data_IF_155970564541
#
_entry.id   IF_155970564541
#
_cell.length_a   1.000
_cell.length_b   1.000
_cell.length_c   1.000
_cell.angle_alpha   90.00
_cell.angle_beta   90.00
_cell.angle_gamma   90.00
#
_symmetry.space_group_name_H-M   'P 1'
#
loop_
_entity.id
_entity.type
_entity.pdbx_description
1 polymer ?
#
# COMPACT_ATOMS: atom_id res chain seq x y z
N UNK A 1 -18.27 6.59 -9.41
CA UNK A 1 -18.29 6.67 -8.05
C UNK A 1 -17.44 7.47 -7.69
N UNK A 2 -17.84 9.12 -7.45
CA UNK A 2 -16.52 9.53 -6.82
C UNK A 2 -15.34 9.32 -5.36
N UNK A 3 -14.25 9.59 -5.37
CA UNK A 3 -13.68 8.69 -4.17
C UNK A 3 -14.15 9.70 -2.77
N UNK A 4 -14.63 8.65 -2.12
CA UNK A 4 -15.00 8.86 -0.85
C UNK A 4 -13.51 9.40 -0.44
N UNK A 5 -13.40 10.85 0.09
CA UNK A 5 -12.48 10.97 1.04
C UNK A 5 -12.77 11.02 2.25
N UNK A 6 -12.52 9.69 2.55
CA UNK A 6 -12.91 9.26 4.30
C UNK A 6 -11.98 9.43 4.93
N UNK A 7 -11.76 10.39 6.24
CA UNK A 7 -10.34 11.07 6.95
C UNK A 7 -9.98 9.10 7.42
N UNK A 8 -8.47 9.57 6.85
CA UNK A 8 -7.45 8.61 7.50
C UNK A 8 -8.04 7.63 8.63
N UNK A 9 -8.21 6.30 8.85
CA UNK A 9 -8.25 5.40 10.02
C UNK A 9 -7.59 5.77 11.27
N UNK A 10 -7.91 6.10 12.02
CA UNK A 10 -7.02 6.05 13.85
C UNK A 10 -7.82 4.69 14.58
N UNK A 11 -6.89 4.44 15.61
CA UNK A 11 -7.14 3.81 16.94
C UNK A 11 -6.29 4.79 18.14
N UNK A 12 -7.32 4.96 18.78
CA UNK A 12 -7.15 6.36 20.04
C UNK A 12 -6.34 5.24 20.53
N UNK A 13 -4.77 6.22 21.33
CA UNK A 13 -3.78 5.61 22.27
C UNK A 13 -2.55 4.83 21.12
N UNK A 14 -2.77 4.11 19.87
CA UNK A 14 -2.40 3.43 19.45
C UNK A 14 -1.72 3.58 17.74
N UNK A 15 -2.64 3.89 16.86
CA UNK A 15 -2.53 4.95 15.77
C UNK A 15 -3.36 6.13 15.20
N UNK A 16 -2.50 6.91 14.91
CA UNK A 16 -2.75 8.54 14.40
C UNK A 16 -2.64 8.35 12.77
N UNK A 17 -3.89 9.30 12.16
CA UNK A 17 -4.04 9.32 11.04
C UNK A 17 -2.35 10.00 10.49
N UNK A 18 -1.53 10.78 10.98
CA UNK A 18 -0.49 11.24 10.47
C UNK A 18 0.23 9.80 10.37
N UNK A 19 0.48 9.17 11.34
CA UNK A 19 1.22 7.57 11.58
C UNK A 19 1.11 6.69 10.04
N UNK A 20 -0.18 6.43 10.10
CA UNK A 20 -0.89 6.07 8.80
C UNK A 20 -0.46 6.52 7.63
N UNK A 21 -0.40 7.63 7.32
CA UNK A 21 -0.23 9.02 5.75
C UNK A 21 1.23 8.45 5.80
N UNK A 22 2.28 8.36 7.08
CA UNK A 22 3.38 8.25 6.77
C UNK A 22 4.20 6.66 6.40
N UNK A 23 3.52 5.82 7.40
CA UNK A 23 3.63 4.24 6.82
C UNK A 23 3.12 4.25 5.35
N UNK A 24 1.80 5.07 4.94
CA UNK A 24 1.34 4.37 3.39
C UNK A 24 2.46 5.13 2.35
N UNK A 25 3.21 6.32 2.43
CA UNK A 25 3.99 7.12 1.69
C UNK A 25 5.42 5.84 1.90
N UNK A 26 5.39 5.64 2.44
CA UNK A 26 6.61 4.73 2.76
C UNK A 26 6.73 3.41 2.01
N UNK A 27 5.73 2.62 2.36
CA UNK A 27 5.15 1.61 1.46
C UNK A 27 5.27 1.90 -0.20
N UNK A 28 4.52 2.73 -0.13
CA UNK A 28 4.86 3.42 -1.89
C UNK A 28 6.07 3.46 -2.34
N UNK A 29 6.66 4.32 -1.48
CA UNK A 29 8.32 4.39 -2.35
C UNK A 29 8.70 3.15 -2.40
N UNK A 30 8.43 2.11 -1.77
CA UNK A 30 8.94 0.60 -2.16
C UNK A 30 8.49 -0.18 -3.43
N UNK A 31 7.26 0.53 -4.15
CA UNK A 31 6.51 0.14 -5.22
C UNK A 31 7.50 0.28 -6.32
N UNK A 32 7.63 -1.17 -7.19
CA UNK A 32 8.66 -1.03 -8.04
C UNK A 32 7.67 -0.38 -9.47
N UNK A 33 8.44 -0.37 -10.55
CA UNK A 33 7.52 0.59 -11.97
C UNK A 33 6.71 -0.91 -12.32
N UNK A 34 6.62 -1.81 -12.58
CA UNK A 34 5.72 -3.02 -12.58
C UNK A 34 4.63 -3.48 -12.02
N UNK A 35 4.34 -2.62 -10.42
CA UNK A 35 3.53 -2.72 -9.78
C UNK A 35 3.72 -3.79 -8.23
N UNK A 36 5.37 -4.48 -8.48
CA UNK A 36 5.90 -5.10 -7.07
C UNK A 36 6.11 -4.46 -5.94
N UNK A 37 5.68 -5.01 -4.83
CA UNK A 37 5.54 -4.71 -3.15
C UNK A 37 6.55 -5.56 -2.31
N UNK A 38 7.65 -5.24 -2.62
CA UNK A 38 8.84 -6.08 -2.12
C UNK A 38 8.96 -5.74 -0.04
N UNK A 39 9.54 -6.37 0.55
CA UNK A 39 9.51 -5.43 1.95
C UNK A 39 10.40 -4.39 1.85
N UNK A 40 11.30 -4.36 0.69
CA UNK A 40 12.16 -2.89 0.44
C UNK A 40 12.72 -3.18 -0.76
N UNK A 41 13.22 -2.24 -1.34
CA UNK A 41 13.39 -2.34 -3.02
C UNK A 41 14.48 -2.97 -3.25
N UNK A 42 14.31 -3.96 -3.92
CA UNK A 42 15.68 -5.10 -4.06
C UNK A 42 15.49 -5.97 -3.33
N UNK A 43 15.00 -6.43 -2.06
CA UNK A 43 15.03 -7.31 -0.53
C UNK A 43 13.96 -8.68 -1.46
N UNK A 44 13.19 -9.02 -0.79
CA UNK A 44 12.49 -10.36 -0.89
C UNK A 44 10.66 -9.89 -0.86
N UNK A 45 10.03 -10.67 -1.78
CA UNK A 45 8.86 -10.87 -2.22
C UNK A 45 8.62 -12.16 -2.37
N UNK A 46 7.14 -12.08 -2.21
CA UNK A 46 6.10 -12.98 -1.85
C UNK A 46 4.85 -12.51 -2.14
N UNK A 47 4.04 -13.89 -2.73
CA UNK A 47 2.61 -13.54 -2.20
C UNK A 47 2.36 -12.46 -1.51
N UNK A 48 2.31 -12.52 -0.10
CA UNK A 48 1.35 -12.09 1.31
C UNK A 48 2.14 -11.08 1.03
N UNK A 49 3.63 -10.75 0.82
CA UNK A 49 3.73 -9.18 0.70
C UNK A 49 3.36 -8.25 -0.08
N UNK A 50 3.26 -9.07 -1.18
CA UNK A 50 2.65 -7.96 -1.79
C UNK A 50 0.96 -7.75 -1.65
N UNK A 51 0.05 -8.78 -1.12
CA UNK A 51 -1.21 -8.59 -1.45
C UNK A 51 -1.54 -7.69 0.19
N UNK A 52 -0.30 -7.62 0.95
CA UNK A 52 -0.55 -7.20 2.66
C UNK A 52 -0.27 -5.33 2.20
N UNK A 53 0.73 -5.43 1.35
CA UNK A 53 1.13 -3.70 0.82
C UNK A 53 0.23 -2.73 0.35
N UNK A 54 -0.62 -4.02 -0.86
CA UNK A 54 -1.39 -3.57 -1.57
C UNK A 54 -2.78 -3.11 -0.76
N UNK A 55 -2.75 -3.69 0.15
CA UNK A 55 -4.20 -3.85 0.66
C UNK A 55 -4.00 -1.85 1.95
N UNK A 56 -2.81 -2.21 2.24
CA UNK A 56 -1.96 -0.87 2.84
C UNK A 56 -2.57 0.38 2.08
N UNK A 57 -2.07 0.33 1.01
CA UNK A 57 -2.04 0.85 -0.06
C UNK A 57 -3.52 1.69 -0.60
N UNK A 58 -4.43 0.36 -0.48
CA UNK A 58 -5.65 0.47 -0.80
C UNK A 58 -6.15 1.73 -0.23
N UNK A 59 -6.78 1.32 1.66
CA UNK A 59 -6.62 2.06 2.93
C UNK A 59 -6.48 3.38 2.95
N UNK A 60 -5.27 3.41 2.61
CA UNK A 60 -4.50 4.56 3.05
C UNK A 60 -3.59 5.62 2.06
N UNK A 61 -4.05 5.42 0.73
CA UNK A 61 -3.07 6.14 -0.24
C UNK A 61 -4.24 7.32 -0.89
N UNK A 62 -4.33 8.42 -1.05
CA UNK A 62 -5.33 9.53 -2.41
C UNK A 62 -4.70 8.93 -3.22
N UNK A 63 -3.47 8.77 -3.84
CA UNK A 63 -3.04 8.10 -5.17
C UNK A 63 -3.42 7.05 -5.42
N UNK A 64 -3.86 6.59 -6.53
CA UNK A 64 -4.04 5.10 -7.20
C UNK A 64 -2.48 4.49 -7.67
N UNK A 65 -1.48 3.60 -6.37
CA UNK A 65 -0.68 2.96 -6.89
C UNK A 65 -1.15 2.22 -8.01
N UNK A 66 -1.03 2.35 -8.82
CA UNK A 66 -1.34 1.51 -10.29
C UNK A 66 -0.21 -0.12 -10.67
N UNK A 67 -1.18 -1.01 -11.19
CA UNK A 67 -0.30 -2.24 -11.24
C UNK A 67 -0.41 -3.15 -10.09
N UNK A 68 -0.32 -3.26 -9.06
CA UNK A 68 -0.02 -3.99 -7.86
C UNK A 68 -1.07 -5.34 -7.91
N UNK A 69 -2.43 -5.23 -7.93
CA UNK A 69 -3.32 -5.85 -8.46
C UNK A 69 -2.98 -6.64 -9.53
N UNK A 70 -2.91 -6.02 -10.37
CA UNK A 70 -2.13 -7.07 -11.87
C UNK A 70 -0.94 -7.74 -11.75
N UNK A 71 -0.17 -7.37 -11.31
CA UNK A 71 1.24 -7.91 -10.31
C UNK A 71 1.00 -8.89 -9.86
N UNK A 72 0.13 -9.01 -8.46
CA UNK A 72 0.16 -10.22 -8.27
C UNK A 72 -0.90 -11.17 -8.89
N UNK A 73 -1.75 -10.94 -9.36
CA UNK A 73 -2.51 -11.51 -10.17
C UNK A 73 -1.85 -12.24 -11.58
N UNK A 74 -0.79 -11.85 -12.00
CA UNK A 74 0.08 -12.42 -12.81
C UNK A 74 1.13 -13.37 -12.19
N UNK A 75 1.85 -13.11 -11.25
CA UNK A 75 2.43 -13.87 -10.37
C UNK A 75 1.91 -15.32 -9.96
N UNK A 76 0.46 -15.15 -9.35
CA UNK A 76 0.17 -16.38 -8.63
C UNK A 76 -1.48 -17.10 -8.81
#
# INVERSE_FOLDING_TARGET
MAPVTDPLPEVPGVLRADQLRATVAAIAAEQAGDGALPWSRGGQLDAWDAVEAAMALDVGASTPARGRHDWLAAHQ
#
